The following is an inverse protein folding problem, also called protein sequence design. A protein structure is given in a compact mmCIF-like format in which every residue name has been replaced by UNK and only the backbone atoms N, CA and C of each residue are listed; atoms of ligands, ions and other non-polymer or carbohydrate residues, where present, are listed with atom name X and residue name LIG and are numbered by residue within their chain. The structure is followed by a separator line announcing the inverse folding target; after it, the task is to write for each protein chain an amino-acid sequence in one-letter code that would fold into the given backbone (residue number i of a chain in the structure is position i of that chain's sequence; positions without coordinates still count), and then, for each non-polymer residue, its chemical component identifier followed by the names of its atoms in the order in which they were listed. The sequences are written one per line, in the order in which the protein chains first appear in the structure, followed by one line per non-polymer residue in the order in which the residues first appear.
data_IF_287586526310
#
_entry.id   IF_287586526310
#
_cell.length_a   1.000
_cell.length_b   1.000
_cell.length_c   1.000
_cell.angle_alpha   90.00
_cell.angle_beta   90.00
_cell.angle_gamma   90.00
#
_symmetry.space_group_name_H-M   'P 1'
#
loop_
_entity.id
_entity.type
_entity.pdbx_description
1 polymer ?
#
# COMPACT_ATOMS: atom_id res chain seq x y z
N UNK A 1 10.93 1.06 7.56
CA UNK A 1 12.00 1.48 7.77
C UNK A 1 12.53 1.93 8.88
N UNK A 2 14.11 1.38 9.52
CA UNK A 2 14.55 0.85 10.39
C UNK A 2 15.20 2.62 11.07
N UNK A 3 14.71 2.56 12.19
CA UNK A 3 15.44 4.06 12.80
C UNK A 3 16.83 3.39 13.28
N UNK A 4 17.19 2.50 13.39
CA UNK A 4 18.79 1.62 13.58
C UNK A 4 19.41 1.89 12.43
N UNK A 5 19.09 2.10 11.12
CA UNK A 5 19.34 1.68 10.00
C UNK A 5 19.60 3.32 9.60
N UNK A 6 18.87 4.46 9.71
CA UNK A 6 19.26 5.64 10.00
C UNK A 6 20.71 6.35 10.98
N UNK A 7 20.41 5.57 12.10
CA UNK A 7 21.63 5.91 12.85
C UNK A 7 22.98 5.38 12.49
N UNK A 8 23.13 4.52 11.71
CA UNK A 8 23.70 3.62 11.36
C UNK A 8 24.66 4.57 10.05
N UNK A 9 23.70 5.20 9.37
CA UNK A 9 24.00 6.21 8.07
C UNK A 9 24.58 7.35 9.02
N UNK A 10 24.33 7.71 10.09
CA UNK A 10 25.02 8.92 10.97
C UNK A 10 23.43 10.03 10.59
N UNK A 11 22.15 9.73 11.06
CA UNK A 11 21.10 10.51 10.76
C UNK A 11 20.21 10.34 12.07
N UNK A 12 20.44 11.73 12.95
CA UNK A 12 20.07 11.12 14.12
C UNK A 12 18.64 12.32 14.05
N UNK A 13 17.30 11.15 13.80
CA UNK A 13 15.95 11.31 13.68
C UNK A 13 15.37 12.47 14.97
N UNK A 14 15.85 12.97 15.59
CA UNK A 14 15.62 13.98 16.41
C UNK A 14 16.54 15.20 16.23
N UNK A 15 17.22 15.32 15.34
CA UNK A 15 17.57 16.85 14.72
C UNK A 15 16.66 17.22 13.31
N UNK A 16 16.27 16.23 12.70
CA UNK A 16 15.32 15.93 11.16
C UNK A 16 14.12 16.89 11.36
N UNK A 17 14.05 17.61 10.56
CA UNK A 17 12.51 18.62 10.65
C UNK A 17 11.71 18.02 10.19
N UNK A 18 11.89 17.39 9.15
CA UNK A 18 11.00 16.29 8.20
C UNK A 18 11.47 15.28 8.00
N UNK A 19 10.96 14.09 7.85
CA UNK A 19 11.23 12.60 7.40
C UNK A 19 10.09 12.30 6.29
N UNK A 20 10.44 11.75 5.18
CA UNK A 20 9.79 11.46 4.21
C UNK A 20 10.16 9.76 4.08
N UNK A 21 9.17 8.81 3.96
CA UNK A 21 8.81 7.58 4.40
C UNK A 21 8.36 7.24 2.89
N UNK A 22 9.24 6.02 2.01
CA UNK A 22 8.33 5.18 1.31
C UNK A 22 7.63 4.02 2.21
N UNK A 23 6.82 4.08 2.59
CA UNK A 23 6.06 3.50 3.60
C UNK A 23 4.67 3.80 3.48
N UNK A 24 3.90 2.66 3.73
CA UNK A 24 2.25 2.79 3.79
C UNK A 24 1.55 2.43 5.07
N UNK A 25 2.36 1.29 5.98
CA UNK A 25 1.55 0.59 6.63
C UNK A 25 2.65 0.20 8.29
N UNK A 26 3.41 0.59 8.49
CA UNK A 26 4.58 0.39 9.36
C UNK A 26 5.09 1.47 10.31
N UNK A 27 4.68 2.61 9.47
CA UNK A 27 5.76 3.87 9.94
C UNK A 27 5.53 4.35 11.41
N UNK A 28 3.92 4.19 11.64
CA UNK A 28 3.73 4.59 13.08
C UNK A 28 4.25 4.04 13.91
N UNK A 29 3.79 2.45 14.17
CA UNK A 29 3.99 2.12 15.22
C UNK A 29 5.69 1.63 15.54
N UNK A 30 6.84 2.28 14.24
CA UNK A 30 8.33 2.20 14.43
C UNK A 30 8.80 4.27 14.76
N UNK A 31 8.40 4.81 14.47
CA UNK A 31 8.43 5.91 15.31
C UNK A 31 7.79 7.17 15.99
N UNK A 32 6.95 6.37 16.49
CA UNK A 32 6.26 7.17 17.46
C UNK A 32 6.83 7.64 18.65
N UNK A 33 7.97 7.19 18.89
CA UNK A 33 9.01 7.68 19.92
C UNK A 33 9.55 8.76 19.84
N UNK A 34 9.39 9.38 18.02
CA UNK A 34 10.48 10.66 17.69
C UNK A 34 9.58 11.59 16.98
N UNK A 35 8.08 11.07 16.75
CA UNK A 35 6.85 12.16 16.59
C UNK A 35 5.45 11.76 16.96
N UNK A 36 4.98 12.51 16.81
CA UNK A 36 3.25 12.74 17.69
C UNK A 36 2.41 12.11 16.28
N UNK A 37 1.23 11.70 16.66
CA UNK A 37 0.35 11.23 15.62
C UNK A 37 0.04 12.02 14.99
N UNK A 38 -0.31 13.37 15.31
CA UNK A 38 -0.81 14.63 14.87
C UNK A 38 0.63 15.09 13.53
N UNK A 39 1.81 14.85 13.85
CA UNK A 39 3.04 15.14 13.14
C UNK A 39 3.06 14.20 12.23
N UNK A 40 2.48 12.80 12.02
CA UNK A 40 2.59 11.74 11.04
C UNK A 40 1.63 11.83 9.78
N UNK A 41 1.62 12.58 8.57
CA UNK A 41 1.15 12.48 7.78
C UNK A 41 0.98 11.46 6.40
N UNK A 42 -0.26 11.18 6.03
CA UNK A 42 0.03 10.60 4.51
C UNK A 42 -0.17 11.52 3.46
N UNK A 43 0.71 11.34 2.77
CA UNK A 43 0.54 11.97 1.50
C UNK A 43 0.43 11.71 0.29
N UNK A 44 -1.05 11.78 -0.45
CA UNK A 44 -1.21 11.34 -1.64
C UNK A 44 -0.37 11.98 -2.70
N UNK A 45 0.82 11.14 -2.39
CA UNK A 45 1.96 11.53 -3.93
C UNK A 45 1.59 10.90 -5.47
N UNK A 46 1.74 11.24 -6.58
CA UNK A 46 1.97 10.59 -7.47
C UNK A 46 3.22 9.54 -7.31
N UNK A 47 2.55 8.49 -8.21
CA UNK A 47 3.72 7.42 -8.58
C UNK A 47 3.00 5.63 -8.94
N UNK A 48 4.06 4.91 -9.34
CA UNK A 48 3.84 3.99 -9.61
C UNK A 48 3.03 3.09 -8.18
N UNK A 49 3.15 3.17 -7.28
CA UNK A 49 2.94 2.37 -5.94
C UNK A 49 1.09 3.16 -5.50
N UNK A 50 0.68 4.52 -6.29
CA UNK A 50 -0.33 4.72 -5.80
C UNK A 50 -1.29 4.34 -5.89
N UNK A 51 -2.38 3.69 -4.74
CA UNK A 51 -3.32 3.00 -4.65
C UNK A 51 -4.48 3.66 -5.54
N UNK A 52 -4.41 4.59 -5.76
CA UNK A 52 -6.03 5.11 -6.87
C UNK A 52 -5.69 4.67 -8.11
N UNK A 53 -6.37 3.56 -8.43
CA UNK A 53 -6.31 2.86 -9.92
C UNK A 53 -6.75 3.91 -10.85
N UNK A 54 -7.01 4.85 -10.39
CA UNK A 54 -7.70 5.43 -11.72
C UNK A 54 -6.82 6.29 -12.28
N UNK A 55 -5.85 6.62 -12.05
CA UNK A 55 -4.85 7.57 -12.46
C UNK A 55 -4.01 6.70 -13.17
N UNK A 56 -3.99 5.10 -13.54
CA UNK A 56 -3.22 4.91 -14.03
C UNK A 56 -4.08 3.82 -15.15
N UNK A 57 -3.12 3.90 -16.88
CA UNK A 57 -4.03 3.42 -18.12
C UNK A 57 -3.43 2.48 -17.80
N UNK A 58 -4.24 1.10 -16.90
CA UNK A 58 -3.88 -0.09 -17.36
C UNK A 58 -3.61 -0.58 -18.79
N UNK A 59 -2.82 -1.78 -18.79
CA UNK A 59 -2.88 -2.22 -20.35
C UNK A 59 -2.86 -4.26 -19.68
N UNK A 60 -3.07 -4.92 -20.55
CA UNK A 60 -3.33 -5.99 -20.33
C UNK A 60 -3.62 -6.78 -18.84
N UNK A 61 -4.65 -6.09 -18.14
CA UNK A 61 -5.57 -5.80 -16.86
C UNK A 61 -6.56 -7.38 -17.69
N UNK A 62 -6.87 -8.37 -16.79
CA UNK A 62 -7.81 -9.58 -16.70
C UNK A 62 -8.78 -8.66 -16.60
N UNK A 63 -9.93 -8.46 -17.29
CA UNK A 63 -11.27 -7.84 -17.49
C UNK A 63 -12.08 -8.64 -17.52
N UNK A 64 -13.37 -8.65 -16.57
CA UNK A 64 -13.60 -7.50 -16.16
C UNK A 64 -12.95 -7.62 -14.39
N UNK A 65 -12.41 -6.61 -13.88
CA UNK A 65 -11.97 -6.25 -12.37
C UNK A 65 -12.49 -5.07 -12.01
N UNK A 66 -13.21 -5.45 -11.00
CA UNK A 66 -13.77 -4.53 -9.54
C UNK A 66 -12.42 -3.98 -9.00
N UNK A 67 -12.44 -2.57 -9.15
CA UNK A 67 -13.63 -1.43 -9.45
C UNK A 67 -13.42 -1.04 -10.43
N UNK A 68 -12.42 -1.28 -11.43
CA UNK A 68 -12.11 -0.61 -12.78
C UNK A 68 -12.93 -0.89 -13.78
N UNK A 69 -14.06 -2.20 -13.77
CA UNK A 69 -15.00 -2.12 -14.14
C UNK A 69 -16.25 -2.45 -13.06
N UNK A 70 -17.24 -1.69 -13.71
CA UNK A 70 -17.81 -1.82 -12.52
C UNK A 70 -19.88 -2.60 -12.52
N UNK A 71 -19.58 -2.86 -14.24
CA UNK A 71 -20.73 -3.95 -14.50
C UNK A 71 -19.61 -5.39 -14.85
N UNK A 72 -19.76 -5.90 -13.55
CA UNK A 72 -19.16 -7.42 -13.70
C UNK A 72 -19.83 -7.90 -12.44
N UNK A 73 -20.06 -9.33 -12.55
CA UNK A 73 -20.98 -10.28 -11.51
C UNK A 73 -19.49 -11.03 -10.91
N UNK A 74 -19.39 -11.57 -9.71
CA UNK A 74 -18.50 -12.17 -8.82
C UNK A 74 -19.45 -13.74 -8.92
N UNK A 75 -18.43 -14.58 -9.92
CA UNK A 75 -18.75 -16.06 -10.11
C UNK A 75 -18.86 -16.29 -8.53
N UNK A 76 -19.32 -17.13 -8.04
CA UNK A 76 -19.13 -17.91 -6.94
C UNK A 76 -18.36 -19.62 -7.17
N UNK A 77 -17.54 -20.03 -7.10
CA UNK A 77 -16.99 -20.92 -7.68
C UNK A 77 -17.88 -22.30 -7.83
N UNK A 78 -18.62 -23.35 -8.71
CA UNK A 78 -18.80 -24.33 -8.22
C UNK A 78 -18.70 -25.02 -7.35
N UNK A 79 -19.61 -24.77 -6.09
CA UNK A 79 -19.22 -25.71 -5.00
C UNK A 79 -18.92 -27.04 -5.34
N UNK A 80 -18.22 -27.79 -5.15
CA UNK A 80 -16.64 -28.66 -5.33
C UNK A 80 -17.27 -29.58 -6.00
N UNK A 81 -18.63 -30.05 -5.63
CA UNK A 81 -18.73 -31.48 -6.48
C UNK A 81 -19.33 -31.01 -7.70
N UNK A 82 -17.77 -31.37 -8.53
CA UNK A 82 -17.71 -31.84 -9.94
C UNK A 82 -17.97 -33.39 -9.48
N UNK A 83 -18.73 -33.90 -10.10
CA UNK A 83 -19.17 -35.39 -10.28
C UNK A 83 -18.09 -36.08 -10.66
N UNK A 84 -16.90 -37.01 -10.11
CA UNK A 84 -15.64 -37.91 -10.85
C UNK A 84 -16.51 -38.46 -12.20
N UNK A 85 -15.48 -38.60 -13.00
CA UNK A 85 -15.70 -38.90 -14.52
C UNK A 85 -15.19 -40.16 -14.21
N UNK A 86 -16.19 -41.17 -14.35
CA UNK A 86 -16.35 -42.60 -14.89
C UNK A 86 -15.52 -43.08 -15.83
#
# INVERSE_FOLDING_TARGET
PDPTLLSALGVDVRLIRTLVLKCRSNYRAVFDQYFTADQMVEVDTPGRTSPVLTRHQWQRLPRPSYPLDLDCEWLDEPDGSDPDPD
#
